data_IF_614709305946
#
_entry.id   IF_614709305946
#
_cell.length_a   1.000
_cell.length_b   1.000
_cell.length_c   1.000
_cell.angle_alpha   90.00
_cell.angle_beta   90.00
_cell.angle_gamma   90.00
#
_symmetry.space_group_name_H-M   'P 1'
#
loop_
_entity.id
_entity.type
_entity.pdbx_description
1 polymer ?
#
# COMPACT_ATOMS: atom_id res chain seq x y z
N UNK A 1 -5.67 -5.71 -6.30
CA UNK A 1 -3.89 -5.59 -5.66
C UNK A 1 -2.84 -6.22 -7.16
N UNK A 2 -1.90 -5.65 -7.47
CA UNK A 2 -1.12 -5.79 -8.37
C UNK A 2 0.57 -6.35 -7.67
N UNK A 3 1.47 -7.41 -7.58
CA UNK A 3 2.44 -7.79 -7.61
C UNK A 3 3.56 -6.87 -8.72
N UNK A 4 4.12 -6.06 -8.22
CA UNK A 4 5.88 -5.04 -9.28
C UNK A 4 6.23 -5.90 -9.14
N UNK A 5 7.14 -6.49 -8.06
CA UNK A 5 8.62 -7.23 -7.19
C UNK A 5 8.20 -7.62 -6.45
N UNK A 6 9.30 -8.93 -5.82
CA UNK A 6 8.87 -9.90 -4.93
C UNK A 6 8.84 -9.38 -3.77
N UNK A 7 8.76 -7.68 -2.98
CA UNK A 7 8.19 -6.99 -1.91
C UNK A 7 7.45 -5.62 -2.45
N UNK A 8 6.87 -5.91 -3.56
CA UNK A 8 6.45 -4.25 -3.77
C UNK A 8 4.73 -4.62 -4.88
N UNK A 9 4.32 -4.01 -4.53
CA UNK A 9 3.09 -3.90 -4.20
C UNK A 9 1.69 -2.78 -4.94
N UNK A 10 1.21 -3.10 -6.13
CA UNK A 10 0.19 -2.57 -6.81
C UNK A 10 -1.16 -2.50 -6.04
N UNK A 11 -1.90 -0.79 -4.80
CA UNK A 11 -2.93 -1.38 -4.46
C UNK A 11 -3.62 -0.13 -4.47
N UNK A 12 -5.16 -0.62 -4.60
CA UNK A 12 -6.59 0.16 -4.45
C UNK A 12 -7.20 -0.74 -3.67
N UNK A 13 -8.70 -0.04 -3.46
CA UNK A 13 -9.38 -0.47 -2.76
C UNK A 13 -10.86 0.67 -2.50
N UNK A 14 -11.91 0.04 -1.87
CA UNK A 14 -13.24 0.96 -1.52
C UNK A 14 -13.53 0.26 -0.17
N UNK A 15 -14.19 0.79 0.74
CA UNK A 15 -14.81 -0.11 1.80
C UNK A 15 -13.89 -1.12 1.96
N UNK A 16 -12.50 -0.99 2.28
CA UNK A 16 -11.89 -2.13 3.16
C UNK A 16 -10.48 -2.01 3.13
N UNK A 17 -10.33 -2.61 4.41
CA UNK A 17 -8.22 -2.53 5.03
C UNK A 17 -7.80 -4.16 4.14
N UNK A 18 -6.53 -3.87 4.07
CA UNK A 18 -5.72 -4.56 3.62
C UNK A 18 -4.80 -4.30 4.39
N UNK A 19 -4.48 -5.76 5.05
CA UNK A 19 -3.27 -5.78 5.94
C UNK A 19 -2.09 -6.93 5.26
N UNK A 20 -1.04 -6.87 5.56
CA UNK A 20 0.36 -7.79 4.98
C UNK A 20 0.36 -8.23 6.47
N UNK A 21 0.76 -9.62 6.11
CA UNK A 21 1.52 -10.52 6.61
C UNK A 21 2.72 -11.32 6.04
N UNK A 22 3.89 -11.93 6.54
CA UNK A 22 5.25 -12.24 6.06
C UNK A 22 4.85 -13.73 5.84
N UNK A 23 4.95 -14.35 4.65
CA UNK A 23 5.13 -16.01 4.38
C UNK A 23 6.18 -16.50 4.27
N UNK A 24 6.76 -16.63 5.93
CA UNK A 24 7.81 -17.39 5.84
C UNK A 24 7.93 -18.15 7.33
N UNK A 25 7.98 -19.23 7.58
CA UNK A 25 8.38 -20.27 8.17
C UNK A 25 9.32 -20.21 9.21
N UNK A 26 9.39 -18.63 9.58
CA UNK A 26 10.60 -18.41 10.35
C UNK A 26 10.13 -17.39 11.86
N UNK A 27 11.26 -17.26 12.56
CA UNK A 27 10.41 -16.41 13.77
C UNK A 27 10.94 -14.54 13.11
N UNK A 28 10.66 -14.46 12.14
CA UNK A 28 11.15 -12.81 11.75
C UNK A 28 9.42 -12.23 11.41
N UNK A 29 9.08 -10.75 11.62
CA UNK A 29 7.60 -9.95 11.37
C UNK A 29 8.21 -9.32 10.17
N UNK A 30 7.36 -9.16 9.34
CA UNK A 30 7.27 -8.59 8.04
C UNK A 30 7.11 -6.37 8.91
N UNK A 31 7.75 -5.52 8.25
CA UNK A 31 7.35 -4.40 8.39
C UNK A 31 6.66 -3.79 7.07
N UNK A 32 5.92 -2.54 6.85
CA UNK A 32 6.16 -1.65 5.87
C UNK A 32 6.84 -0.35 5.76
N UNK A 33 7.99 -0.50 4.61
CA UNK A 33 9.20 0.25 4.73
C UNK A 33 8.97 1.25 3.85
N UNK A 34 7.90 1.44 3.28
CA UNK A 34 7.28 2.96 2.49
C UNK A 34 6.18 2.41 2.06
N UNK A 35 5.37 3.32 2.15
CA UNK A 35 4.22 3.45 1.34
C UNK A 35 3.64 4.81 1.20
N UNK A 36 3.18 5.13 -0.52
CA UNK A 36 3.16 6.00 -1.48
C UNK A 36 1.48 5.98 -1.77
N UNK A 37 0.83 7.19 -1.30
CA UNK A 37 -0.06 7.59 -1.59
C UNK A 37 0.06 8.36 -3.29
N UNK A 38 -0.76 8.19 -4.30
CA UNK A 38 -0.01 8.42 -5.94
C UNK A 38 -1.11 7.78 -6.71
N UNK A 39 -0.42 8.36 -8.07
CA UNK A 39 -1.41 8.04 -9.68
C UNK A 39 -0.04 7.96 -10.39
N UNK A 40 -0.77 7.25 -11.59
CA UNK A 40 0.03 6.91 -12.53
C UNK A 40 0.04 8.27 -13.52
N UNK A 41 0.95 9.06 -14.33
CA UNK A 41 0.97 10.02 -15.27
C UNK A 41 1.99 9.72 -15.86
N UNK A 42 1.62 9.56 -17.57
CA UNK A 42 2.07 9.79 -18.87
C UNK A 42 3.30 8.04 -18.17
N UNK A 43 2.54 6.86 -18.31
CA UNK A 43 3.57 5.83 -17.60
C UNK A 43 4.08 6.20 -16.16
N UNK A 44 3.90 6.80 -15.65
CA UNK A 44 5.06 6.99 -14.55
C UNK A 44 4.29 7.18 -13.17
N UNK A 45 4.97 6.62 -11.94
CA UNK A 45 4.55 6.80 -10.62
C UNK A 45 4.36 7.93 -10.42
N UNK A 46 3.38 8.56 -9.86
CA UNK A 46 3.81 10.09 -9.31
C UNK A 46 3.26 10.37 -7.55
N UNK A 47 3.97 10.12 -7.15
CA UNK A 47 3.97 10.65 -5.51
C UNK A 47 3.03 11.81 -5.24
N UNK A 48 2.44 11.36 -4.76
CA UNK A 48 1.44 12.51 -3.51
C UNK A 48 2.11 12.50 -2.17
N UNK A 49 1.88 11.46 -1.58
CA UNK A 49 1.72 11.66 -0.08
C UNK A 49 2.99 10.21 0.20
N UNK A 50 3.77 10.39 1.21
CA UNK A 50 4.48 9.06 1.89
C UNK A 50 3.01 9.13 2.99
N UNK A 51 2.62 7.40 3.19
CA UNK A 51 1.50 7.25 4.28
C UNK A 51 2.69 6.69 5.45
N UNK A 52 2.19 6.98 7.07
CA UNK A 52 3.08 6.40 7.84
C UNK A 52 2.26 6.60 9.42
N UNK A 53 3.15 6.26 10.43
CA UNK A 53 2.51 6.47 11.63
C UNK A 53 0.84 5.99 11.71
N UNK A 54 -0.28 6.85 12.25
CA UNK A 54 -1.51 6.68 12.26
C UNK A 54 -2.08 5.50 10.81
N UNK A 55 -1.82 6.41 9.74
CA UNK A 55 -1.97 5.56 8.50
C UNK A 55 -1.90 4.32 8.13
N UNK A 56 -0.99 3.60 8.48
CA UNK A 56 -0.27 2.38 8.35
C UNK A 56 0.07 1.75 9.68
N UNK A 57 0.18 2.15 10.91
CA UNK A 57 0.09 1.31 12.11
C UNK A 57 -0.77 0.56 12.54
N UNK A 58 -2.51 1.00 11.87
CA UNK A 58 -3.48 -0.07 11.63
C UNK A 58 -4.21 -0.77 10.26
N UNK A 59 -2.55 -0.65 9.70
CA UNK A 59 -2.80 -1.07 8.35
C UNK A 59 -3.61 0.31 7.17
N UNK A 60 -3.62 -0.67 5.65
CA UNK A 60 -4.22 0.41 4.73
C UNK A 60 -5.51 0.22 5.03
N UNK A 61 -6.27 1.21 5.45
CA UNK A 61 -7.87 1.53 5.76
C UNK A 61 -8.21 2.24 4.32
N UNK A 62 -9.13 1.91 3.38
CA UNK A 62 -9.41 2.46 2.17
C UNK A 62 -10.87 2.71 2.74
N UNK A 63 -11.42 4.14 2.62
CA UNK A 63 -12.72 4.73 3.33
C UNK A 63 -14.17 3.76 1.78
N UNK A 64 -15.36 4.96 1.37
CA UNK A 64 -15.80 4.39 0.54
C UNK A 64 -15.69 5.00 -0.62
N UNK A 65 -15.68 4.94 -1.99
CA UNK A 65 -15.39 5.92 -2.83
C UNK A 65 -16.53 7.36 -2.80
N UNK A 66 -15.10 8.53 -2.51
CA UNK A 66 -15.63 9.40 -2.72
C UNK A 66 -17.10 9.91 -4.24
N UNK A 67 -17.76 10.70 -4.02
CA UNK A 67 -18.63 11.00 -5.09
C UNK A 67 -18.09 11.36 -6.60
N UNK A 68 -17.47 11.70 -6.77
CA UNK A 68 -16.66 11.98 -7.84
C UNK A 68 -16.37 10.82 -9.28
N UNK A 69 -15.98 9.52 -7.90
CA UNK A 69 -15.25 8.25 -8.47
C UNK A 69 -13.79 8.31 -8.13
N UNK A 70 -13.47 9.18 -7.73
CA UNK A 70 -11.87 9.48 -7.58
C UNK A 70 -11.26 8.40 -6.37
N UNK A 71 -10.90 7.37 -6.85
CA UNK A 71 -10.74 6.39 -5.92
C UNK A 71 -9.17 6.58 -5.60
N UNK A 72 -8.24 7.07 -4.52
CA UNK A 72 -7.19 6.58 -4.42
C UNK A 72 -6.37 5.34 -4.53
N UNK A 73 -5.55 5.73 -4.90
CA UNK A 73 -4.32 4.02 -5.65
C UNK A 73 -3.38 4.55 -4.26
N UNK A 74 -2.92 3.64 -3.77
CA UNK A 74 -1.92 3.25 -2.42
C UNK A 74 -0.43 2.46 -3.59
N UNK A 75 0.45 2.92 -3.98
CA UNK A 75 1.89 2.42 -4.29
C UNK A 75 2.82 2.17 -3.29
N UNK A 76 3.68 0.83 -3.61
CA UNK A 76 4.46 0.78 -3.14
C UNK A 76 4.67 0.50 -1.39
N UNK A 77 4.29 -0.66 -1.57
CA UNK A 77 4.47 -1.47 0.23
C UNK A 77 6.01 -1.88 0.06
N UNK A 78 7.26 -1.32 0.52
CA UNK A 78 8.38 -2.47 0.27
C UNK A 78 7.83 -3.36 1.89
N UNK A 79 7.91 -4.97 1.97
CA UNK A 79 8.21 -5.35 3.00
C UNK A 79 9.75 -5.66 2.82
N UNK A 80 10.48 -5.38 4.17
CA UNK A 80 12.01 -5.70 4.60
C UNK A 80 11.72 -7.23 5.03
N UNK A 81 12.86 -8.06 4.59
CA UNK A 81 13.35 -9.25 5.14
C UNK A 81 14.21 -8.92 6.53
N UNK A 82 13.73 -8.49 7.49
CA UNK A 82 14.30 -8.37 8.41
C UNK A 82 14.96 -10.04 8.78
#
# INVERSE_FOLDING_TARGET
>A
MAQLGPEEFLLTGMAARIEFSRNAADTRHGQLLRVEQGRYGDGRWQVQKQLNGDQTDEWLNFGRAPADGNVPVVGWVLTAPC
#
